data_IF_474928711100
#
_entry.id   IF_474928711100
#
_cell.length_a   1.000
_cell.length_b   1.000
_cell.length_c   1.000
_cell.angle_alpha   90.00
_cell.angle_beta   90.00
_cell.angle_gamma   90.00
#
_symmetry.space_group_name_H-M   'P 1'
#
loop_
_entity.id
_entity.type
_entity.pdbx_description
1 polymer ?
#
# COMPACT_ATOMS: atom_id res chain seq x y z
N UNK A 1 -13.65 8.52 -12.00
CA UNK A 1 -12.87 9.56 -11.71
C UNK A 1 -14.12 10.97 -10.51
N UNK A 2 -15.54 10.69 -10.83
CA UNK A 2 -15.95 11.57 -9.69
C UNK A 2 -16.34 11.01 -8.37
N UNK A 3 -16.02 9.98 -8.20
CA UNK A 3 -15.51 8.90 -6.93
C UNK A 3 -14.50 10.00 -6.23
N UNK A 4 -13.33 9.81 -6.54
CA UNK A 4 -12.28 10.79 -6.57
C UNK A 4 -12.29 11.71 -6.37
N UNK A 5 -12.92 12.72 -6.79
CA UNK A 5 -13.11 14.16 -6.53
C UNK A 5 -13.91 14.77 -5.82
N UNK A 6 -14.92 13.92 -5.21
CA UNK A 6 -16.20 14.45 -4.72
C UNK A 6 -15.94 15.16 -3.13
N UNK A 7 -15.97 16.34 -3.10
CA UNK A 7 -15.47 16.99 -1.70
C UNK A 7 -17.02 17.05 -1.14
N UNK A 8 -18.34 16.90 -1.32
CA UNK A 8 -20.13 17.33 -1.16
C UNK A 8 -20.52 16.16 -0.47
N UNK A 9 -21.01 16.41 0.72
CA UNK A 9 -21.97 15.38 1.18
C UNK A 9 -21.79 15.56 2.68
N UNK A 10 -23.37 15.58 3.32
CA UNK A 10 -23.88 15.99 4.29
C UNK A 10 -24.12 14.89 5.37
N UNK A 11 -23.37 13.26 5.05
CA UNK A 11 -23.40 12.70 6.19
C UNK A 11 -21.89 12.53 6.32
N UNK A 12 -20.99 13.09 6.78
CA UNK A 12 -20.03 12.74 7.14
C UNK A 12 -18.72 12.85 6.55
N UNK A 13 -19.40 12.76 4.42
CA UNK A 13 -18.38 12.71 3.28
C UNK A 13 -17.63 13.55 3.06
N UNK A 14 -17.90 14.92 4.07
CA UNK A 14 -17.76 16.13 3.32
C UNK A 14 -16.33 16.76 3.71
N UNK A 15 -15.41 16.02 3.18
CA UNK A 15 -14.33 16.64 3.57
C UNK A 15 -13.26 16.34 2.97
N UNK A 16 -12.18 16.82 2.93
CA UNK A 16 -10.56 16.36 1.90
C UNK A 16 -9.92 15.36 2.70
N UNK A 17 -10.03 14.86 3.90
CA UNK A 17 -9.98 13.51 4.39
C UNK A 17 -10.60 12.14 4.04
N UNK A 18 -11.87 12.18 3.46
CA UNK A 18 -12.58 11.22 2.91
C UNK A 18 -12.26 11.34 1.76
N UNK A 19 -12.40 12.21 1.39
CA UNK A 19 -11.51 12.29 -0.55
C UNK A 19 -10.21 11.41 -0.41
N UNK A 20 -9.29 11.89 0.42
CA UNK A 20 -8.25 10.87 0.48
C UNK A 20 -8.30 9.82 0.70
N UNK A 21 -9.47 9.25 1.92
CA UNK A 21 -9.57 7.67 1.90
C UNK A 21 -10.30 6.67 1.00
N UNK A 22 -11.29 7.94 -0.28
CA UNK A 22 -11.48 7.58 -1.59
C UNK A 22 -10.24 7.34 -2.22
N UNK A 23 -9.29 7.82 -2.80
CA UNK A 23 -8.61 7.70 -3.81
C UNK A 23 -7.46 6.55 -3.23
N UNK A 24 -7.59 6.23 -2.09
CA UNK A 24 -6.56 5.43 -1.50
C UNK A 24 -7.35 4.05 -1.63
N UNK A 25 -8.86 4.05 -1.57
CA UNK A 25 -9.37 2.99 -1.46
C UNK A 25 -9.42 2.59 -3.13
N UNK A 26 -9.40 3.53 -3.63
CA UNK A 26 -9.38 3.44 -5.64
C UNK A 26 -8.15 2.92 -5.68
N UNK A 27 -6.54 2.80 -5.22
CA UNK A 27 -5.34 2.54 -5.77
C UNK A 27 -5.28 1.16 -4.81
N UNK A 28 -5.94 0.60 -3.65
CA UNK A 28 -6.48 -0.65 -3.21
C UNK A 28 -6.73 -1.35 -4.35
N UNK A 29 -8.34 -1.04 -5.08
CA UNK A 29 -8.45 -1.58 -6.13
C UNK A 29 -8.26 -2.11 -7.24
N UNK A 30 -7.28 -0.74 -7.40
CA UNK A 30 -6.50 -0.78 -9.34
C UNK A 30 -5.91 -1.92 -8.77
N UNK A 31 -5.61 -2.08 -7.50
CA UNK A 31 -4.28 -3.87 -7.94
C UNK A 31 -5.20 -5.11 -7.82
N UNK A 32 -5.98 -5.33 -7.31
CA UNK A 32 -7.14 -6.24 -7.93
C UNK A 32 -7.65 -5.75 -9.45
N UNK A 33 -8.19 -4.94 -9.58
CA UNK A 33 -8.99 -4.92 -10.89
C UNK A 33 -7.91 -5.05 -12.07
N UNK A 34 -6.48 -4.98 -11.89
CA UNK A 34 -5.26 -5.39 -13.33
C UNK A 34 -6.10 -6.71 -13.31
N UNK A 35 -6.20 -7.55 -12.24
CA UNK A 35 -5.74 -9.13 -12.19
C UNK A 35 -7.35 -9.58 -12.64
N UNK A 36 -8.21 -9.01 -13.15
CA UNK A 36 -9.50 -9.93 -13.67
C UNK A 36 -9.39 -10.14 -14.97
N UNK A 37 -10.44 -10.98 -15.01
CA UNK A 37 -10.55 -11.80 -16.75
C UNK A 37 -10.51 -10.87 -17.91
N UNK A 38 -11.37 -9.33 -17.39
CA UNK A 38 -11.73 -8.86 -18.20
C UNK A 38 -10.90 -7.49 -18.66
N UNK A 39 -9.64 -7.09 -17.70
CA UNK A 39 -8.52 -6.30 -17.76
C UNK A 39 -7.56 -6.27 -19.09
N UNK A 40 -7.83 -5.49 -19.74
CA UNK A 40 -6.89 -5.54 -21.06
C UNK A 40 -5.72 -5.88 -20.89
N UNK A 41 -5.08 -5.36 -19.39
CA UNK A 41 -4.15 -5.75 -18.87
C UNK A 41 -3.24 -7.07 -18.09
N UNK A 42 -4.57 -8.19 -18.65
CA UNK A 42 -4.41 -8.94 -18.30
C UNK A 42 -4.10 -10.57 -18.97
N UNK A 43 -3.82 -11.26 -19.16
CA UNK A 43 -2.53 -11.43 -18.64
C UNK A 43 -1.76 -10.38 -18.77
N UNK A 44 -0.49 -9.96 -17.85
CA UNK A 44 0.33 -8.94 -17.86
C UNK A 44 1.29 -8.81 -18.63
N UNK A 45 1.32 -8.02 -19.80
CA UNK A 45 2.27 -7.66 -20.68
C UNK A 45 3.03 -6.13 -19.98
N UNK A 46 4.23 -6.41 -19.53
CA UNK A 46 4.49 -5.19 -18.60
C UNK A 46 5.28 -4.50 -19.45
N UNK A 47 5.83 -4.32 -20.63
CA UNK A 47 6.07 -3.56 -21.94
C UNK A 47 5.04 -2.74 -22.19
N UNK A 48 3.81 -3.60 -22.81
CA UNK A 48 2.47 -3.28 -23.41
C UNK A 48 1.58 -1.89 -21.89
N UNK A 49 1.98 -2.47 -20.98
CA UNK A 49 1.27 -1.73 -19.77
C UNK A 49 2.13 -0.57 -19.54
N UNK A 50 3.20 -0.13 -19.55
CA UNK A 50 4.33 0.53 -19.12
C UNK A 50 4.37 1.68 -19.88
N UNK A 51 4.23 0.98 -21.48
CA UNK A 51 4.12 2.33 -22.30
C UNK A 51 2.56 2.53 -23.01
N UNK A 52 1.67 1.76 -22.27
CA UNK A 52 -0.07 2.57 -22.02
C UNK A 52 -0.09 3.80 -21.14
N UNK A 53 1.12 3.62 -19.83
CA UNK A 53 0.48 4.34 -18.54
C UNK A 53 2.00 5.73 -18.96
N UNK A 54 2.58 5.29 -19.48
CA UNK A 54 3.24 6.32 -19.02
C UNK A 54 3.58 7.24 -20.91
N UNK A 55 3.70 6.88 -22.09
CA UNK A 55 3.84 7.38 -22.98
C UNK A 55 2.22 8.63 -23.12
N UNK A 56 3.38 9.45 -22.70
CA UNK A 56 2.42 11.05 -22.88
C UNK A 56 1.20 11.38 -21.93
N UNK A 57 1.24 9.93 -20.70
CA UNK A 57 0.21 10.24 -19.94
C UNK A 57 0.20 10.27 -18.31
N UNK A 58 1.40 9.26 -18.34
CA UNK A 58 1.91 9.71 -16.31
C UNK A 58 3.54 10.00 -16.86
N UNK A 59 3.89 11.12 -15.80
CA UNK A 59 5.52 11.47 -15.92
C UNK A 59 5.87 10.30 -14.65
N UNK A 60 6.73 9.51 -14.81
CA UNK A 60 7.40 8.80 -13.68
C UNK A 60 9.17 8.48 -14.07
N UNK A 61 9.65 8.49 -12.67
CA UNK A 61 11.26 8.16 -13.06
C UNK A 61 11.25 6.64 -13.04
N UNK A 62 10.76 6.11 -12.80
CA UNK A 62 10.26 4.51 -13.50
C UNK A 62 10.62 3.87 -14.62
N UNK A 63 11.63 3.24 -14.45
CA UNK A 63 12.30 2.46 -15.83
C UNK A 63 11.48 1.81 -16.47
N UNK A 64 11.35 0.63 -16.77
CA UNK A 64 10.70 -0.70 -18.05
C UNK A 64 11.16 -1.47 -16.68
N UNK A 65 12.47 -1.53 -16.57
CA UNK A 65 13.31 -2.88 -15.63
C UNK A 65 12.74 -2.62 -14.25
N UNK A 66 12.69 -1.52 -13.44
CA UNK A 66 12.29 -1.27 -12.63
C UNK A 66 10.81 -1.80 -12.27
N UNK A 67 9.47 -2.19 -13.36
CA UNK A 67 8.54 -2.28 -13.42
C UNK A 67 8.35 -3.82 -13.61
N UNK A 68 9.51 -4.21 -14.24
CA UNK A 68 9.68 -5.64 -13.89
C UNK A 68 9.68 -6.40 -12.38
N UNK A 69 10.86 -5.43 -12.03
CA UNK A 69 10.95 -6.04 -10.78
C UNK A 69 9.58 -5.51 -9.80
N UNK A 70 9.34 -4.72 -9.33
CA UNK A 70 7.66 -4.28 -8.74
C UNK A 70 6.89 -5.12 -9.22
N UNK A 71 6.52 -5.79 -10.61
CA UNK A 71 5.62 -7.14 -10.89
C UNK A 71 5.73 -8.28 -10.48
N UNK A 72 7.20 -8.56 -10.27
CA UNK A 72 7.61 -9.97 -9.47
C UNK A 72 7.31 -9.48 -8.09
N UNK A 73 7.72 -8.42 -7.26
CA UNK A 73 6.59 -8.38 -5.64
C UNK A 73 5.69 -8.71 -6.08
N UNK A 74 4.78 -8.09 -6.57
CA UNK A 74 3.31 -7.93 -6.84
C UNK A 74 2.58 -9.68 -6.91
N UNK A 75 2.92 -10.45 -7.49
CA UNK A 75 2.97 -11.84 -7.56
C UNK A 75 2.86 -12.16 -6.61
N UNK A 76 3.69 -11.87 -5.46
CA UNK A 76 3.43 -12.23 -4.26
C UNK A 76 3.01 -11.35 -3.22
N UNK A 77 2.12 -10.43 -3.31
CA UNK A 77 1.31 -9.22 -2.99
C UNK A 77 0.61 -10.47 -1.69
N UNK A 78 -0.44 -11.64 -2.05
CA UNK A 78 -1.37 -12.11 -1.14
C UNK A 78 -0.29 -12.93 0.05
N UNK A 79 0.96 -12.52 -0.08
CA UNK A 79 1.87 -12.90 1.08
C UNK A 79 1.89 -12.26 2.09
N UNK A 80 1.61 -10.71 1.53
CA UNK A 80 1.88 -9.54 2.49
C UNK A 80 0.77 -8.68 3.09
N UNK A 81 0.79 -8.01 3.77
CA UNK A 81 -0.39 -7.39 4.60
C UNK A 81 -0.18 -6.19 4.27
N UNK A 82 -0.73 -5.28 3.43
CA UNK A 82 -0.84 -3.86 3.28
C UNK A 82 -1.46 -2.89 4.59
N UNK A 83 -1.00 -2.18 5.17
CA UNK A 83 -1.43 -1.23 5.93
C UNK A 83 -1.32 0.06 5.26
N UNK A 84 -2.35 0.87 5.46
CA UNK A 84 -2.62 2.22 5.61
C UNK A 84 -1.98 3.09 6.29
N UNK A 85 -1.42 3.74 6.73
CA UNK A 85 -0.87 4.91 7.61
C UNK A 85 -1.24 6.45 6.82
N UNK A 86 -2.37 7.18 8.09
CA UNK A 86 -3.02 7.74 8.08
C UNK A 86 -2.07 9.31 8.45
N UNK A 87 -1.91 10.15 8.25
CA UNK A 87 -1.37 11.52 8.72
C UNK A 87 -2.56 12.09 9.11
N UNK A 88 -2.94 12.06 10.39
CA UNK A 88 -3.99 12.64 11.38
C UNK A 88 -3.69 13.70 11.72
N UNK A 89 -4.95 14.41 12.90
CA UNK A 89 -4.83 15.42 13.75
C UNK A 89 -3.67 14.78 14.80
N UNK A 90 -3.28 14.34 14.82
CA UNK A 90 -1.51 13.95 15.99
C UNK A 90 -0.87 14.54 15.33
N UNK A 91 -0.70 14.42 13.85
CA UNK A 91 0.63 15.29 13.30
C UNK A 91 0.06 16.37 12.76
N UNK A 92 -0.58 16.81 11.97
CA UNK A 92 -1.44 18.29 11.32
C UNK A 92 -2.21 18.84 11.98
N UNK A 93 -2.49 20.22 12.03
CA UNK A 93 -3.73 20.80 12.82
C UNK A 93 -4.01 22.10 11.70
N UNK A 94 -5.52 22.86 11.93
CA UNK A 94 -5.78 23.45 10.95
C UNK A 94 -5.88 25.22 12.15
N UNK A 95 -4.73 25.98 12.27
CA UNK A 95 -4.67 27.33 12.71
C UNK A 95 -5.44 28.07 13.10
N UNK A 96 -6.77 28.22 12.59
CA UNK A 96 -7.53 29.03 11.90
C UNK A 96 -7.12 29.78 10.90
N UNK A 97 -8.23 30.62 10.89
CA UNK A 97 -8.12 31.74 10.05
C UNK A 97 -7.66 33.27 10.44
N UNK A 98 -7.33 34.14 9.63
CA UNK A 98 -6.96 36.13 9.81
C UNK A 98 -8.34 36.51 10.62
N UNK A 99 -8.60 37.07 11.55
CA UNK A 99 -7.25 37.67 12.26
C UNK A 99 -6.92 36.64 13.39
N UNK A 100 -7.67 35.45 13.86
CA UNK A 100 -7.08 34.78 14.79
C UNK A 100 -5.94 34.23 14.60
N UNK A 101 -5.52 34.10 12.66
CA UNK A 101 -4.04 33.35 12.41
C UNK A 101 -3.60 34.17 11.79
N UNK A 102 -2.11 34.36 11.46
CA UNK A 102 -2.02 34.57 9.34
C UNK A 102 -1.99 34.04 8.74
N UNK A 103 -2.61 33.38 8.62
CA UNK A 103 -3.05 32.40 7.19
C UNK A 103 -4.61 32.72 6.60
N UNK A 104 -4.31 33.51 5.79
CA UNK A 104 -5.78 33.70 4.96
C UNK A 104 -6.10 32.74 4.46
N UNK A 105 -5.99 31.67 4.11
CA UNK A 105 -6.33 30.00 3.89
C UNK A 105 -6.29 28.97 4.50
N UNK A 106 -7.23 28.53 4.32
CA UNK A 106 -7.16 27.30 5.11
C UNK A 106 -6.05 26.15 4.72
N UNK A 107 -5.21 26.08 5.58
CA UNK A 107 -3.96 24.86 5.86
C UNK A 107 -4.13 24.29 6.66
N UNK A 108 -3.44 22.98 6.43
CA UNK A 108 -2.73 22.02 7.87
C UNK A 108 -1.29 22.74 8.03
N UNK A 109 -1.11 22.71 9.40
CA UNK A 109 0.25 22.93 9.83
C UNK A 109 0.99 21.83 10.69
N UNK A 110 1.81 21.77 10.65
CA UNK A 110 2.54 20.20 11.80
C UNK A 110 2.86 20.74 12.61
N UNK A 111 2.43 20.17 13.82
CA UNK A 111 2.31 20.13 15.16
C UNK A 111 3.80 20.50 15.62
N UNK A 112 4.40 19.85 15.20
CA UNK A 112 5.92 19.58 15.50
C UNK A 112 6.98 19.75 14.89
N UNK A 113 8.00 21.08 14.34
CA UNK A 113 9.15 21.80 13.12
C UNK A 113 9.12 20.46 13.13
N UNK A 114 9.58 20.64 11.53
CA UNK A 114 9.92 19.20 10.40
C UNK A 114 9.55 17.55 10.51
N UNK A 115 8.01 17.69 11.44
CA UNK A 115 7.39 16.38 11.42
C UNK A 115 8.04 15.59 12.17
N UNK A 116 8.84 15.43 13.02
CA UNK A 116 9.58 14.52 13.87
C UNK A 116 8.83 13.06 14.21
N UNK A 117 7.76 13.61 15.09
CA UNK A 117 7.08 12.56 15.26
C UNK A 117 6.85 11.75 14.40
N UNK A 118 5.79 11.90 13.22
CA UNK A 118 5.31 11.22 12.10
C UNK A 118 6.89 11.16 11.24
N UNK A 119 8.32 10.93 11.20
CA UNK A 119 9.26 10.78 10.78
C UNK A 119 9.79 9.41 11.94
N UNK A 120 9.54 9.53 12.95
CA UNK A 120 9.52 8.27 13.59
C UNK A 120 8.92 7.27 13.96
N UNK A 121 7.23 7.27 13.55
CA UNK A 121 6.61 7.03 13.77
C UNK A 121 6.36 6.05 12.28
N UNK A 122 6.66 6.40 10.88
CA UNK A 122 6.84 6.23 9.62
C UNK A 122 8.23 4.61 10.04
N UNK A 123 9.49 5.24 10.63
CA UNK A 123 10.57 4.59 10.66
C UNK A 123 10.10 3.26 11.64
N UNK A 124 9.42 3.71 12.88
CA UNK A 124 9.29 2.39 13.52
C UNK A 124 8.31 1.26 12.43
N UNK A 125 7.05 2.04 11.84
CA UNK A 125 6.51 1.07 10.90
C UNK A 125 7.09 0.32 9.93
N UNK A 126 8.34 0.73 9.48
CA UNK A 126 8.95 0.24 8.58
C UNK A 126 10.04 -0.58 8.90
N UNK A 127 10.42 -0.27 9.99
CA UNK A 127 11.33 -1.29 10.94
C UNK A 127 10.63 -2.83 11.01
N UNK A 128 9.24 -2.86 11.53
CA UNK A 128 8.44 -3.66 12.10
C UNK A 128 7.91 -4.93 10.54
N UNK A 129 8.27 -4.33 9.75
CA UNK A 129 8.37 -5.21 8.80
C UNK A 129 9.27 -6.23 8.60
N UNK A 130 8.82 -7.15 9.01
CA UNK A 130 8.99 -8.57 9.13
C UNK A 130 8.78 -9.84 8.21
N UNK A 131 9.87 -10.44 7.74
CA UNK A 131 9.50 -11.63 6.79
C UNK A 131 8.91 -12.99 7.80
N UNK A 132 7.52 -13.00 7.27
CA UNK A 132 7.29 -14.13 8.39
C UNK A 132 7.79 -15.54 7.75
N UNK A 133 8.82 -15.87 7.92
CA UNK A 133 9.50 -17.54 7.87
C UNK A 133 8.17 -18.52 7.59
N UNK A 134 7.88 -19.12 6.82
CA UNK A 134 6.51 -20.27 6.67
C UNK A 134 7.20 -21.12 7.46
N UNK A 135 6.09 -21.81 8.26
CA UNK A 135 6.45 -22.96 9.32
C UNK A 135 6.22 -23.90 8.53
N UNK A 136 7.91 -24.16 9.01
CA UNK A 136 8.22 -25.91 8.33
C UNK A 136 7.53 -26.91 8.89
N UNK A 137 6.47 -26.96 8.62
CA UNK A 137 5.47 -28.33 8.71
C UNK A 137 7.08 -29.70 9.05
N UNK A 138 7.87 -30.17 10.03
CA UNK A 138 8.33 -31.06 10.23
C UNK A 138 7.35 -32.12 10.92
N UNK A 139 6.92 -33.04 9.87
CA UNK A 139 6.20 -34.55 10.45
C UNK A 139 5.14 -35.33 9.20
N UNK A 140 6.72 -36.22 8.80
CA UNK A 140 6.54 -37.65 8.03
C UNK A 140 7.71 -38.23 8.87
N UNK A 141 7.13 -39.61 8.36
CA UNK A 141 7.27 -40.82 9.91
C UNK A 141 8.60 -41.58 9.67
N UNK A 142 9.24 -41.52 10.68
CA UNK A 142 10.30 -42.86 10.28
C UNK A 142 10.00 -43.63 10.23
N UNK A 143 10.10 -44.57 9.30
CA UNK A 143 9.57 -46.14 9.03
C UNK A 143 10.77 -46.68 9.36
N UNK A 144 10.66 -47.17 10.39
CA UNK A 144 11.27 -48.45 11.67
C UNK A 144 11.41 -49.52 10.77
N UNK A 145 12.78 -50.22 9.90
CA UNK A 145 12.90 -51.06 9.10
C UNK A 145 12.94 -52.30 9.59
N UNK A 146 12.48 -53.44 9.61
CA UNK A 146 12.21 -54.57 10.41
C UNK A 146 13.61 -55.43 9.82
N UNK A 147 14.46 -56.17 10.59
CA UNK A 147 15.09 -57.24 9.94
C UNK A 147 15.42 -58.65 11.20
N UNK A 148 15.65 -59.79 10.89
CA UNK A 148 15.15 -61.19 11.41
C UNK A 148 15.93 -61.44 12.44
N UNK A 149 15.56 -62.52 13.70
CA UNK A 149 15.27 -63.53 14.61
C UNK A 149 16.69 -64.25 13.89
N UNK A 150 18.10 -64.07 15.14
CA UNK A 150 18.73 -65.37 15.22
C UNK A 150 18.56 -66.04 16.68
N UNK A 151 18.11 -66.97 16.83
CA UNK A 151 18.54 -67.97 18.10
C UNK A 151 19.68 -69.07 18.00
N UNK A 152 20.08 -69.31 19.07
CA UNK A 152 19.73 -70.29 19.19
C UNK A 152 19.71 -71.09 20.65
#
# INVERSE_FOLDING_TARGET
>A
LTFARSRKGNNGEGGDLMRAKRQHLLLQGMIEAISQPESIFWPMAIPKFYDAVTNNRMYTTLTLDDVYYLWDFYKDRDNYTIESFVVGDEYIYHPGMYPQSPYHAWVFVAREPGFANLHRDIESKLNKTVESAPLLNSEHPQNVQSQPSQAP
#
